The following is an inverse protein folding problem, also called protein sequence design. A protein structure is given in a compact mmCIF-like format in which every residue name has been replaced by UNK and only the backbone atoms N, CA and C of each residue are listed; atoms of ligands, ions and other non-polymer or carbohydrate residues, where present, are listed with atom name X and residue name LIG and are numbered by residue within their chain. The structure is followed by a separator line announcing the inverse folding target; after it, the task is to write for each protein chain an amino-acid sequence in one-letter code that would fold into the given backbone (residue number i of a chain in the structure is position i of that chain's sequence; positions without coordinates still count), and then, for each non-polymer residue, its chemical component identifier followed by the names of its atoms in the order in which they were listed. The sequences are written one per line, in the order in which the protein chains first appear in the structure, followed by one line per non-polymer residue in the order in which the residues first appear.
data_IF_074872042630
#
_entry.id   IF_074872042630
#
_cell.length_a   1.000
_cell.length_b   1.000
_cell.length_c   1.000
_cell.angle_alpha   90.00
_cell.angle_beta   90.00
_cell.angle_gamma   90.00
#
_symmetry.space_group_name_H-M   'P 1'
#
loop_
_entity.id
_entity.type
_entity.pdbx_description
1 polymer ?
#
# COMPACT_ATOMS: atom_id res chain seq x y z
N UNK A 1 -1.34 4.57 29.49
CA UNK A 1 -2.36 5.28 28.37
C UNK A 1 -2.14 6.37 28.56
N UNK A 2 -2.05 6.95 27.36
CA UNK A 2 -2.09 8.60 27.30
C UNK A 2 -3.49 8.97 27.34
N UNK A 3 -3.92 9.90 27.80
CA UNK A 3 -5.41 9.95 27.60
C UNK A 3 -5.39 11.16 26.33
N UNK A 4 -4.94 11.81 26.17
CA UNK A 4 -4.93 13.00 25.45
C UNK A 4 -4.52 11.91 23.66
N UNK A 5 -3.29 11.26 23.86
CA UNK A 5 -3.28 10.34 22.27
C UNK A 5 -4.43 9.46 22.11
N UNK A 6 -5.35 8.80 23.44
CA UNK A 6 -6.35 8.40 22.75
C UNK A 6 -7.21 8.84 22.40
N UNK A 7 -7.63 10.30 22.92
CA UNK A 7 -8.98 10.59 22.18
C UNK A 7 -8.87 11.09 20.83
N UNK A 8 -7.20 11.42 20.54
CA UNK A 8 -6.96 11.33 19.02
C UNK A 8 -7.35 10.20 18.36
N UNK A 9 -7.01 9.52 18.89
CA UNK A 9 -6.79 8.18 17.93
C UNK A 9 -8.48 8.15 17.90
N UNK A 10 -9.48 8.34 19.29
CA UNK A 10 -10.42 7.89 18.90
C UNK A 10 -11.46 8.57 18.20
N UNK A 11 -11.25 10.14 17.85
CA UNK A 11 -11.48 10.90 17.09
C UNK A 11 -11.75 11.27 15.39
N UNK A 12 -10.34 10.24 15.29
CA UNK A 12 -9.75 9.61 14.31
C UNK A 12 -10.66 8.77 13.37
N UNK A 13 -10.47 7.39 14.00
CA UNK A 13 -11.55 6.67 13.78
C UNK A 13 -12.90 6.65 13.77
N UNK A 14 -13.46 7.67 14.39
CA UNK A 14 -14.92 7.89 14.23
C UNK A 14 -14.77 9.09 12.78
N UNK A 15 -13.83 9.77 12.77
CA UNK A 15 -14.12 10.87 11.20
C UNK A 15 -13.56 10.04 10.20
N UNK A 16 -12.57 9.20 10.15
CA UNK A 16 -12.16 8.82 8.85
C UNK A 16 -12.74 7.41 8.69
N UNK A 17 -13.45 7.52 7.37
CA UNK A 17 -13.95 6.01 6.69
C UNK A 17 -12.75 4.99 6.50
N UNK A 18 -13.04 3.93 7.30
CA UNK A 18 -12.54 2.83 7.57
C UNK A 18 -13.25 1.87 7.26
N UNK A 19 -12.77 1.13 6.39
CA UNK A 19 -13.48 -0.10 5.86
C UNK A 19 -12.83 -1.18 6.69
N UNK A 20 -14.07 -2.20 7.26
CA UNK A 20 -13.01 -3.57 7.95
C UNK A 20 -12.74 -4.05 7.19
N UNK A 21 -13.36 -4.49 5.79
CA UNK A 21 -12.12 -5.70 4.97
C UNK A 21 -11.25 -5.01 4.52
N UNK A 22 -11.30 -3.77 3.95
CA UNK A 22 -9.47 -2.82 3.91
C UNK A 22 -8.53 -3.28 5.05
N UNK A 23 -8.99 -2.69 6.67
CA UNK A 23 -8.22 -2.93 7.40
C UNK A 23 -7.55 -4.24 8.14
N UNK A 24 -8.56 -4.87 7.68
CA UNK A 24 -8.15 -6.23 7.86
C UNK A 24 -6.94 -6.64 6.86
N UNK A 25 -7.26 -6.62 5.72
CA UNK A 25 -5.90 -6.53 4.75
C UNK A 25 -5.00 -5.44 5.40
N UNK A 26 -4.58 -4.77 6.12
CA UNK A 26 -3.58 -3.94 6.55
C UNK A 26 -2.75 -4.64 7.57
N UNK A 27 -3.80 -5.51 8.50
CA UNK A 27 -3.11 -6.26 9.48
C UNK A 27 -2.81 -8.14 9.15
N UNK A 28 -3.33 -8.64 7.96
CA UNK A 28 -2.61 -9.04 7.24
C UNK A 28 -1.52 -8.65 6.44
N UNK A 29 -1.67 -7.84 5.90
CA UNK A 29 -0.28 -7.38 5.52
C UNK A 29 1.49 -6.93 6.25
N UNK A 30 0.71 -6.23 7.28
CA UNK A 30 1.50 -5.95 8.01
C UNK A 30 1.94 -6.72 8.92
N UNK A 31 0.87 -7.51 9.87
CA UNK A 31 1.49 -8.02 10.99
C UNK A 31 1.65 -10.00 10.85
N UNK A 32 0.56 -10.32 10.31
CA UNK A 32 0.32 -11.90 9.81
C UNK A 32 1.16 -12.43 8.69
N UNK A 33 1.29 -11.77 7.46
CA UNK A 33 1.72 -12.37 6.23
C UNK A 33 3.23 -13.12 6.60
N UNK A 34 3.88 -11.91 7.48
CA UNK A 34 5.22 -12.61 7.61
C UNK A 34 5.47 -13.57 8.89
N UNK A 35 4.23 -13.72 9.51
CA UNK A 35 4.32 -14.80 10.80
C UNK A 35 3.53 -16.12 9.97
N UNK A 36 3.36 -16.43 9.23
CA UNK A 36 2.98 -17.82 8.19
C UNK A 36 1.59 -17.92 7.77
N UNK A 37 1.16 -16.38 7.66
CA UNK A 37 0.03 -15.64 6.56
C UNK A 37 -1.23 -15.80 7.08
N UNK A 38 -1.66 -17.03 8.48
CA UNK A 38 -2.88 -17.89 9.30
C UNK A 38 -3.03 -17.01 10.63
N UNK A 39 -4.17 -16.85 10.74
CA UNK A 39 -4.96 -16.30 12.36
C UNK A 39 -6.06 -16.86 12.14
N UNK A 40 -6.70 -16.90 13.47
CA UNK A 40 -7.74 -17.54 14.45
C UNK A 40 -8.59 -16.28 14.18
N UNK A 41 -10.19 -16.47 13.87
CA UNK A 41 -10.89 -15.65 13.90
C UNK A 41 -11.13 -14.65 15.14
N UNK A 42 -11.05 -14.93 16.37
CA UNK A 42 -11.35 -14.88 17.59
C UNK A 42 -10.60 -13.73 18.20
N UNK A 43 -8.52 -13.91 17.48
CA UNK A 43 -8.18 -13.28 17.65
C UNK A 43 -8.24 -11.88 16.79
N UNK A 44 -8.85 -12.38 15.63
CA UNK A 44 -8.76 -11.29 14.47
C UNK A 44 -10.29 -10.01 14.91
N UNK A 45 -11.20 -11.14 15.35
CA UNK A 45 -12.33 -9.87 16.09
C UNK A 45 -11.69 -9.05 17.39
N UNK A 46 -10.79 -9.57 18.41
CA UNK A 46 -10.34 -8.99 19.20
C UNK A 46 -9.18 -8.04 18.87
N UNK A 47 -8.74 -8.01 18.00
CA UNK A 47 -7.27 -7.19 17.05
C UNK A 47 -8.29 -5.85 16.19
N UNK A 48 -9.55 -6.30 16.12
CA UNK A 48 -10.28 -5.17 15.07
C UNK A 48 -11.43 -4.87 16.15
N UNK A 49 -11.61 -5.05 17.75
CA UNK A 49 -12.45 -4.31 18.31
C UNK A 49 -11.69 -3.21 18.81
N UNK A 50 -10.65 -2.80 18.48
CA UNK A 50 -10.25 -1.61 19.22
C UNK A 50 -10.07 -0.47 17.99
N UNK A 51 -11.03 -0.80 16.89
CA UNK A 51 -10.97 0.09 16.00
C UNK A 51 -12.51 0.50 15.72
N UNK A 52 -13.59 0.03 16.62
CA UNK A 52 -14.43 -0.18 16.86
C UNK A 52 -15.32 -1.01 15.89
N UNK A 53 -14.83 -2.36 15.77
CA UNK A 53 -15.55 -3.36 14.77
C UNK A 53 -16.20 -4.36 15.27
N UNK A 54 -17.35 -4.51 15.61
CA UNK A 54 -17.98 -5.44 16.26
C UNK A 54 -17.82 -6.76 15.42
N UNK A 55 -17.96 -8.17 15.84
CA UNK A 55 -17.68 -9.65 15.50
C UNK A 55 -18.62 -9.73 14.49
N UNK A 56 -19.77 -9.46 14.18
CA UNK A 56 -20.69 -9.09 12.94
C UNK A 56 -19.84 -8.62 11.29
N UNK A 57 -19.67 -7.46 11.99
CA UNK A 57 -18.94 -6.46 10.84
C UNK A 57 -17.65 -7.49 10.56
N UNK A 58 -16.68 -7.75 11.39
CA UNK A 58 -15.26 -8.56 10.85
C UNK A 58 -15.63 -9.87 10.05
N UNK A 59 -16.57 -10.85 10.71
CA UNK A 59 -17.28 -12.00 10.02
C UNK A 59 -17.37 -11.66 8.09
N UNK A 60 -18.27 -10.32 8.44
CA UNK A 60 -18.55 -10.22 6.92
C UNK A 60 -17.36 -9.05 5.91
N UNK A 61 -16.75 -8.80 6.81
CA UNK A 61 -15.22 -8.33 5.97
C UNK A 61 -14.38 -9.53 5.69
N UNK A 62 -14.43 -10.55 6.71
CA UNK A 62 -13.77 -11.70 6.19
C UNK A 62 -14.50 -12.16 5.17
N UNK A 63 -15.44 -12.77 5.32
CA UNK A 63 -16.10 -13.82 3.71
C UNK A 63 -16.15 -12.65 2.56
N UNK A 64 -15.86 -11.03 2.58
CA UNK A 64 -15.87 -10.66 1.32
C UNK A 64 -14.42 -11.52 1.07
N UNK A 65 -13.23 -11.25 1.85
CA UNK A 65 -12.05 -11.27 1.53
C UNK A 65 -11.87 -13.09 1.11
N UNK A 66 -12.35 -14.03 1.12
CA UNK A 66 -12.68 -15.20 1.14
C UNK A 66 -13.45 -15.30 -0.58
N UNK A 67 -14.42 -14.66 -0.08
CA UNK A 67 -14.97 -14.82 -2.17
C UNK A 67 -14.14 -13.95 -2.73
N UNK A 68 -13.43 -13.07 -2.57
CA UNK A 68 -12.40 -12.52 -3.56
C UNK A 68 -10.79 -13.05 -3.55
N UNK A 69 -10.65 -14.13 -3.31
CA UNK A 69 -9.96 -15.12 -3.52
C UNK A 69 -8.67 -14.48 -2.60
N UNK A 70 -8.65 -13.49 -1.64
CA UNK A 70 -7.58 -12.90 -0.74
C UNK A 70 -6.99 -14.05 0.27
N UNK A 71 -8.57 -14.50 1.12
CA UNK A 71 -8.23 -15.46 2.37
C UNK A 71 -8.55 -16.75 1.83
N UNK A 72 -8.40 -17.71 2.17
CA UNK A 72 -9.24 -18.98 2.57
C UNK A 72 -9.54 -19.49 3.88
N UNK A 73 -10.54 -20.50 4.13
CA UNK A 73 -10.97 -20.80 5.56
C UNK A 73 -10.38 -22.01 6.38
N UNK A 74 -10.40 -22.14 6.72
CA UNK A 74 -9.62 -23.70 7.55
C UNK A 74 -10.30 -23.72 9.06
N UNK A 75 -11.28 -25.17 9.04
CA UNK A 75 -11.80 -24.99 9.82
C UNK A 75 -10.97 -26.65 11.30
N UNK A 76 -10.59 -26.19 12.27
CA UNK A 76 -9.94 -26.93 13.33
C UNK A 76 -10.78 -27.08 13.98
N UNK A 77 -11.32 -28.24 14.82
CA UNK A 77 -12.19 -28.28 15.55
C UNK A 77 -13.43 -27.44 15.61
N UNK A 78 -13.76 -26.50 17.00
CA UNK A 78 -14.41 -25.34 16.62
C UNK A 78 -14.24 -24.19 16.41
N UNK A 79 -12.87 -23.88 16.04
CA UNK A 79 -12.56 -22.95 15.56
C UNK A 79 -12.37 -22.93 14.35
N UNK A 80 -12.68 -21.39 13.69
CA UNK A 80 -12.12 -21.19 12.32
C UNK A 80 -10.93 -20.49 11.86
N UNK A 81 -9.82 -20.64 11.02
CA UNK A 81 -8.64 -19.73 11.02
C UNK A 81 -8.81 -19.46 9.37
N UNK A 82 -8.13 -18.28 9.77
CA UNK A 82 -7.99 -17.97 8.26
C UNK A 82 -6.27 -17.09 7.67
N UNK A 83 -5.94 -17.80 6.31
CA UNK A 83 -4.93 -18.17 5.72
C UNK A 83 -4.92 -17.26 4.86
N UNK A 84 -3.75 -16.69 4.07
CA UNK A 84 -3.43 -15.90 2.60
C UNK A 84 -3.26 -17.09 1.69
N UNK A 85 -4.55 -16.78 0.58
CA UNK A 85 -4.18 -17.94 -0.38
C UNK A 85 -2.95 -17.98 -1.01
N UNK A 86 -2.89 -19.13 -1.80
CA UNK A 86 -1.49 -19.10 -2.26
C UNK A 86 -1.16 -18.24 -3.63
N UNK A 87 -2.78 -18.18 -4.46
CA UNK A 87 -3.01 -17.29 -5.45
C UNK A 87 -2.81 -15.51 -5.03
N UNK A 88 -2.84 -15.31 -3.95
CA UNK A 88 -3.01 -13.92 -3.29
C UNK A 88 -1.56 -13.90 -2.82
N UNK A 89 -0.88 -14.20 -2.57
CA UNK A 89 0.81 -14.38 -1.51
C UNK A 89 1.64 -13.30 -2.62
N UNK A 90 1.39 -13.46 -3.75
CA UNK A 90 2.05 -12.41 -4.72
C UNK A 90 1.79 -11.07 -4.49
N UNK A 91 0.73 -11.01 -4.40
CA UNK A 91 -0.15 -9.61 -4.25
C UNK A 91 0.30 -8.84 -2.70
N UNK A 92 0.32 -9.75 -1.91
CA UNK A 92 0.98 -9.23 -0.46
C UNK A 92 2.48 -8.70 -0.54
N UNK A 93 3.14 -10.00 -1.44
CA UNK A 93 5.12 -9.51 -1.47
C UNK A 93 4.91 -7.89 -2.07
N UNK A 94 4.13 -7.78 -3.37
CA UNK A 94 4.40 -6.47 -4.14
C UNK A 94 3.44 -5.33 -3.83
N UNK A 95 2.61 -5.51 -2.92
CA UNK A 95 1.92 -4.70 -1.53
C UNK A 95 3.06 -4.36 -0.84
N UNK A 96 4.13 -5.09 -0.02
CA UNK A 96 4.43 -5.12 0.69
C UNK A 96 5.76 -3.82 0.28
N UNK A 97 6.70 -4.54 -0.73
CA UNK A 97 7.50 -3.93 -1.59
C UNK A 97 6.90 -2.67 -1.99
N UNK A 98 5.97 -2.14 -2.38
CA UNK A 98 5.46 -0.95 -2.66
C UNK A 98 5.16 0.04 -1.40
N UNK A 99 4.75 -0.81 -0.10
CA UNK A 99 4.86 0.33 0.87
C UNK A 99 5.96 0.51 1.98
N UNK A 100 6.73 -0.38 2.06
CA UNK A 100 7.94 -0.28 2.69
C UNK A 100 9.12 -0.27 2.14
N UNK A 101 9.46 -0.28 0.76
CA UNK A 101 10.40 -0.14 0.31
C UNK A 101 10.69 1.16 -0.26
N UNK A 102 11.98 1.78 -0.59
CA UNK A 102 12.20 3.26 -1.34
C UNK A 102 12.82 2.73 -2.57
N UNK A 103 11.85 2.72 -4.12
CA UNK A 103 12.90 2.55 -5.14
C UNK A 103 12.47 3.50 -5.91
N UNK A 104 13.38 4.42 -5.77
CA UNK A 104 13.31 5.74 -7.10
C UNK A 104 14.50 5.68 -8.09
N UNK A 105 14.66 5.45 -9.17
CA UNK A 105 15.37 5.57 -10.34
C UNK A 105 15.49 6.84 -10.57
N UNK A 106 16.35 7.69 -11.00
CA UNK A 106 16.92 8.69 -12.06
C UNK A 106 15.94 8.24 -13.40
N UNK A 107 15.54 9.41 -13.72
CA UNK A 107 14.57 9.16 -14.57
C UNK A 107 15.72 9.59 -16.07
N UNK A 108 15.68 8.39 -16.99
CA UNK A 108 16.49 8.24 -17.96
C UNK A 108 15.91 9.08 -19.08
N UNK A 109 14.84 10.19 -18.92
CA UNK A 109 14.50 10.99 -20.03
C UNK A 109 13.51 10.42 -21.44
N UNK A 110 13.47 9.39 -21.11
CA UNK A 110 12.45 8.40 -22.38
C UNK A 110 11.10 8.21 -21.54
N UNK A 111 10.32 8.55 -22.46
CA UNK A 111 8.93 7.75 -22.66
C UNK A 111 8.84 6.25 -23.29
N UNK A 112 7.80 5.34 -22.63
CA UNK A 112 7.46 4.43 -22.78
C UNK A 112 6.45 4.43 -23.84
N UNK A 113 5.94 4.28 -25.11
CA UNK A 113 4.47 4.94 -25.79
C UNK A 113 3.84 3.14 -26.09
N UNK A 114 2.98 3.23 -25.82
CA UNK A 114 2.43 1.87 -26.24
C UNK A 114 0.96 2.25 -27.07
N UNK A 115 1.15 2.07 -28.41
CA UNK A 115 -0.14 1.69 -29.67
C UNK A 115 -0.89 0.84 -29.72
N UNK A 116 -1.92 1.53 -29.84
CA UNK A 116 -3.19 0.16 -29.45
C UNK A 116 -4.37 0.26 -30.70
N UNK A 117 -3.43 1.10 -31.71
CA UNK A 117 -4.83 1.09 -32.95
C UNK A 117 -4.56 0.07 -33.42
N UNK A 118 -3.83 -1.19 -33.38
CA UNK A 118 -3.85 -2.22 -33.95
C UNK A 118 -4.89 -3.52 -32.69
N UNK A 119 -5.51 -2.72 -31.82
CA UNK A 119 -5.38 -3.54 -30.95
C UNK A 119 -7.21 -4.33 -31.38
N UNK A 120 -7.82 -4.95 -31.35
CA UNK A 120 -9.70 -5.45 -31.23
C UNK A 120 -9.91 -4.39 -30.37
N UNK A 121 -11.18 -3.96 -30.63
CA UNK A 121 -11.97 -3.22 -29.63
C UNK A 121 -12.77 -3.49 -28.58
N UNK A 122 -12.89 -4.69 -28.46
CA UNK A 122 -13.10 -5.44 -27.68
C UNK A 122 -12.27 -5.63 -26.36
N UNK A 123 -10.75 -6.01 -26.81
CA UNK A 123 -9.46 -6.40 -25.93
C UNK A 123 -9.01 -4.85 -25.49
N UNK A 124 -8.93 -3.76 -26.41
CA UNK A 124 -8.69 -2.54 -25.70
C UNK A 124 -8.77 -2.03 -24.89
N UNK A 125 -10.26 -2.34 -23.61
CA UNK A 125 -10.67 -1.85 -22.48
C UNK A 125 -9.69 -2.47 -21.59
N UNK A 126 -9.74 -3.76 -21.42
CA UNK A 126 -8.87 -4.76 -20.65
C UNK A 126 -7.41 -4.42 -20.81
N UNK A 127 -6.90 -3.94 -22.01
CA UNK A 127 -5.45 -3.50 -22.21
C UNK A 127 -5.41 -2.61 -21.32
N UNK A 128 -6.03 -1.28 -21.59
CA UNK A 128 -5.79 -0.27 -21.00
C UNK A 128 -5.65 -0.07 -19.58
N UNK A 129 -6.74 -0.68 -19.13
CA UNK A 129 -7.01 -0.73 -17.50
C UNK A 129 -5.61 -1.89 -16.70
N UNK A 130 -5.03 -2.88 -17.84
CA UNK A 130 -3.91 -3.92 -17.11
C UNK A 130 -2.96 -2.60 -17.23
N UNK A 131 -2.43 -1.59 -18.62
CA UNK A 131 -1.69 -1.19 -18.73
C UNK A 131 -1.67 0.31 -17.54
N UNK A 132 -2.90 0.66 -16.84
CA UNK A 132 -2.70 1.71 -16.10
C UNK A 132 -2.28 1.19 -14.67
N UNK A 133 -2.50 -0.24 -14.44
CA UNK A 133 -1.92 -1.14 -13.18
C UNK A 133 -0.01 -1.21 -13.24
N UNK A 134 0.45 -0.54 -14.56
CA UNK A 134 1.56 -0.49 -14.86
C UNK A 134 2.38 1.36 -14.98
N UNK A 135 1.40 1.58 -14.69
CA UNK A 135 1.69 3.04 -14.31
C UNK A 135 1.25 4.29 -15.77
N UNK A 136 1.02 3.55 -16.59
CA UNK A 136 0.58 4.46 -18.32
C UNK A 136 -0.44 4.89 -17.56
N UNK A 137 -0.74 6.13 -18.63
CA UNK A 137 -1.89 6.90 -18.63
C UNK A 137 -2.51 7.25 -20.32
N UNK A 138 -3.48 7.01 -20.47
CA UNK A 138 -4.06 7.78 -22.07
C UNK A 138 -3.52 9.08 -22.28
N UNK A 139 -2.96 9.24 -23.09
CA UNK A 139 -2.20 11.14 -23.58
C UNK A 139 -2.54 11.05 -25.01
N UNK A 140 -3.31 9.76 -25.52
CA UNK A 140 -4.60 10.17 -26.96
C UNK A 140 -4.82 8.97 -27.14
N UNK A 141 -6.00 8.90 -27.68
CA UNK A 141 -6.97 8.05 -28.51
C UNK A 141 -5.94 6.32 -28.64
N UNK A 142 -5.25 6.47 -29.03
CA UNK A 142 -4.43 5.04 -28.50
C UNK A 142 -3.42 4.98 -28.21
N UNK A 143 -3.07 6.10 -27.72
CA UNK A 143 -1.41 5.89 -27.04
C UNK A 143 -1.79 6.34 -25.56
N UNK A 144 -0.91 5.53 -24.76
CA UNK A 144 -0.44 5.48 -23.62
C UNK A 144 0.60 5.44 -23.72
N UNK A 145 1.08 6.33 -22.33
CA UNK A 145 2.28 6.32 -22.06
C UNK A 145 2.92 6.57 -20.87
N UNK A 146 4.44 6.27 -20.33
CA UNK A 146 4.77 5.89 -19.34
C UNK A 146 6.10 6.42 -19.06
N UNK A 147 6.84 7.01 -18.31
CA UNK A 147 7.92 7.34 -17.88
C UNK A 147 8.84 6.11 -17.22
N UNK A 148 9.99 5.29 -17.71
CA UNK A 148 10.73 4.21 -17.31
C UNK A 148 9.54 3.12 -16.71
N UNK A 149 9.18 2.35 -18.03
CA UNK A 149 8.48 0.93 -17.65
C UNK A 149 9.38 0.15 -17.44
N UNK A 150 9.38 -0.76 -16.21
CA UNK A 150 9.77 -2.15 -16.51
C UNK A 150 9.20 -2.99 -17.47
N UNK A 151 10.05 -3.20 -18.83
CA UNK A 151 9.78 -3.95 -19.97
C UNK A 151 9.44 -5.09 -19.15
N UNK A 152 9.99 -5.63 -18.63
CA UNK A 152 9.85 -7.06 -18.36
C UNK A 152 8.14 -7.76 -17.70
N UNK A 153 7.86 -6.60 -16.95
CA UNK A 153 6.51 -6.55 -16.52
C UNK A 153 5.85 -6.37 -17.88
N UNK A 154 5.77 -5.51 -18.46
CA UNK A 154 5.15 -5.01 -19.78
C UNK A 154 5.07 -6.53 -20.86
N UNK A 155 6.22 -6.77 -21.28
CA UNK A 155 6.00 -7.91 -22.02
C UNK A 155 5.47 -9.21 -21.14
N UNK A 156 5.36 -9.45 -20.15
CA UNK A 156 4.78 -10.87 -19.74
C UNK A 156 3.19 -9.79 -19.95
N UNK A 157 2.94 -9.53 -19.25
CA UNK A 157 0.90 -8.69 -19.37
C UNK A 157 0.76 -8.82 -21.15
N UNK A 158 1.52 -8.38 -21.79
CA UNK A 158 1.45 -8.11 -23.48
C UNK A 158 0.97 -10.09 -23.67
N UNK A 159 1.96 -11.37 -23.16
CA UNK A 159 2.22 -12.40 -23.17
C UNK A 159 0.52 -12.89 -22.36
N UNK A 160 0.56 -12.76 -21.43
CA UNK A 160 -0.57 -12.72 -20.81
C UNK A 160 -1.72 -12.74 -21.41
N UNK A 161 -2.15 -11.73 -22.18
CA UNK A 161 -3.34 -11.36 -22.49
C UNK A 161 -3.42 -11.49 -24.34
N UNK A 162 -2.23 -12.73 -25.22
CA UNK A 162 -1.85 -13.03 -25.87
C UNK A 162 -2.14 -11.48 -26.77
N UNK A 163 -1.79 -10.79 -26.92
CA UNK A 163 -1.59 -9.26 -27.93
C UNK A 163 -0.73 -8.78 -28.34
N UNK A 164 0.54 -9.72 -28.19
CA UNK A 164 2.05 -9.35 -28.72
C UNK A 164 1.85 -8.76 -30.34
N UNK A 165 1.22 -9.49 -31.09
CA UNK A 165 0.54 -8.90 -32.26
C UNK A 165 0.17 -7.47 -32.47
N UNK A 166 -0.39 -7.09 -31.69
CA UNK A 166 -1.58 -6.08 -31.58
C UNK A 166 -1.00 -4.63 -31.53
N UNK A 167 0.22 -4.95 -30.69
CA UNK A 167 0.75 -3.62 -29.88
C UNK A 167 2.07 -3.24 -30.52
N UNK A 168 2.51 -1.95 -30.70
CA UNK A 168 3.90 -1.26 -31.12
C UNK A 168 4.27 -0.75 -30.09
N UNK A 169 4.82 -0.82 -29.47
CA UNK A 169 6.15 -0.15 -28.07
C UNK A 169 7.15 0.57 -28.76
N UNK A 170 7.37 2.07 -28.85
CA UNK A 170 8.38 2.76 -28.68
C UNK A 170 8.81 3.30 -27.76
N UNK A 171 10.15 3.28 -27.48
CA UNK A 171 10.82 4.52 -26.63
C UNK A 171 10.99 5.68 -27.06
N UNK A 172 10.73 6.83 -26.53
CA UNK A 172 10.76 8.57 -27.29
C UNK A 172 11.01 9.72 -26.40
N UNK A 173 11.99 10.23 -26.71
CA UNK A 173 12.01 11.48 -26.06
C UNK A 173 11.73 12.79 -26.08
N UNK A 174 11.53 13.47 -24.98
CA UNK A 174 10.55 14.51 -25.59
C UNK A 174 11.67 15.92 -26.00
N UNK A 175 11.34 16.42 -27.13
CA UNK A 175 12.39 17.44 -27.79
C UNK A 175 11.83 18.70 -27.30
N UNK A 176 13.21 19.55 -26.94
CA UNK A 176 13.05 20.80 -26.16
C UNK A 176 13.41 21.74 -27.39
N UNK A 177 12.15 21.67 -28.22
CA UNK A 177 12.20 22.52 -29.49
C UNK A 177 11.93 23.85 -29.10
N UNK A 178 11.03 24.64 -28.28
CA UNK A 178 10.53 25.30 -27.64
C UNK A 178 11.04 25.70 -26.34
N UNK A 179 10.92 27.39 -25.64
CA UNK A 179 10.68 27.38 -24.18
C UNK A 179 9.29 27.24 -23.61
N UNK A 180 8.49 27.04 -24.01
CA UNK A 180 7.17 26.33 -23.34
C UNK A 180 7.21 24.96 -23.91
N UNK A 181 8.54 24.16 -24.24
CA UNK A 181 7.90 22.21 -24.26
C UNK A 181 8.09 21.52 -23.07
N UNK A 182 9.23 22.42 -22.27
CA UNK A 182 8.78 21.25 -20.55
C UNK A 182 7.76 21.99 -19.84
N UNK A 183 7.24 22.94 -19.69
CA UNK A 183 5.79 23.35 -18.98
C UNK A 183 4.67 22.99 -19.54
N UNK A 184 4.67 22.47 -20.97
CA UNK A 184 4.19 21.52 -21.64
C UNK A 184 3.54 20.00 -21.40
N UNK A 185 4.86 19.64 -21.28
CA UNK A 185 5.58 18.43 -20.30
C UNK A 185 4.66 17.76 -19.10
N UNK A 186 4.67 19.05 -18.55
CA UNK A 186 4.16 18.99 -16.82
C UNK A 186 2.88 18.84 -16.97
N UNK A 187 2.47 20.00 -17.43
CA UNK A 187 0.66 19.95 -18.22
C UNK A 187 0.44 18.97 -18.19
N UNK A 188 0.71 18.42 -19.50
CA UNK A 188 0.30 16.91 -19.98
C UNK A 188 0.00 15.98 -19.13
N UNK A 189 1.44 15.43 -18.02
CA UNK A 189 1.46 15.05 -16.75
C UNK A 189 0.17 15.40 -15.82
N UNK A 190 -0.07 16.12 -15.55
CA UNK A 190 -0.54 16.89 -13.92
C UNK A 190 -2.29 16.30 -14.99
N UNK A 191 -2.58 16.68 -16.32
CA UNK A 191 -3.68 16.11 -16.58
C UNK A 191 -4.23 14.70 -16.76
N UNK A 192 -3.15 14.03 -17.11
CA UNK A 192 -3.26 12.59 -17.57
C UNK A 192 -2.60 12.09 -16.54
N UNK A 193 -1.93 12.49 -15.47
CA UNK A 193 -2.15 11.34 -13.87
C UNK A 193 -2.93 12.25 -13.11
N UNK A 194 -3.42 11.30 -11.74
CA UNK A 194 -3.99 11.64 -10.77
C UNK A 194 -2.73 12.66 -9.93
N UNK A 195 -2.06 13.42 -10.28
CA UNK A 195 -0.82 13.98 -9.46
C UNK A 195 -1.26 14.63 -8.50
N UNK A 196 -2.51 15.84 -8.81
CA UNK A 196 -3.14 16.74 -7.73
C UNK A 196 -3.64 15.71 -6.98
N UNK A 197 -4.65 15.15 -7.17
CA UNK A 197 -5.79 14.14 -5.97
C UNK A 197 -4.42 13.76 -4.99
N UNK A 198 -3.27 13.38 -5.12
CA UNK A 198 -2.25 12.29 -4.24
C UNK A 198 -1.30 13.77 -4.05
N UNK A 199 -0.99 14.60 -4.20
CA UNK A 199 -0.53 15.52 -3.84
C UNK A 199 -1.33 16.11 -1.87
N UNK A 200 -2.38 16.34 -2.59
CA UNK A 200 -3.39 16.69 -1.15
C UNK A 200 -4.00 15.28 -0.25
N UNK A 201 -3.76 14.08 -1.00
CA UNK A 201 -3.57 12.84 -0.11
C UNK A 201 -2.45 12.97 0.77
N UNK A 202 -1.19 13.31 0.28
CA UNK A 202 -0.38 13.50 0.94
C UNK A 202 -0.11 14.88 2.16
N UNK A 203 -0.59 15.62 1.61
CA UNK A 203 -0.73 16.95 2.60
C UNK A 203 -1.44 16.36 3.68
N UNK A 204 -2.58 15.93 3.19
CA UNK A 204 -3.82 15.34 4.57
C UNK A 204 -2.87 14.40 5.60
N UNK A 205 -2.69 13.37 4.83
CA UNK A 205 -1.75 12.11 5.45
C UNK A 205 -0.41 12.85 6.59
N UNK A 206 -0.01 14.03 5.84
CA UNK A 206 0.97 14.56 6.81
C UNK A 206 0.84 15.17 7.86
N UNK A 207 -0.50 16.13 7.80
CA UNK A 207 -1.11 16.51 8.72
C UNK A 207 -1.92 15.82 10.20
N UNK A 208 -2.34 15.09 9.22
CA UNK A 208 -2.97 13.97 10.32
C UNK A 208 -1.68 13.35 10.87
N UNK A 209 -0.72 12.64 10.66
CA UNK A 209 0.03 11.79 11.59
C UNK A 209 1.16 12.83 11.98
N UNK A 210 1.53 13.77 11.77
CA UNK A 210 2.43 14.62 12.18
C UNK A 210 2.07 15.12 13.64
N UNK A 211 0.89 15.09 14.26
CA UNK A 211 0.19 15.38 15.25
C UNK A 211 0.67 14.20 16.12
N UNK A 212 -0.15 13.19 15.57
CA UNK A 212 0.48 11.37 16.63
C UNK A 212 1.83 11.39 16.87
N UNK A 213 2.90 11.64 15.30
CA UNK A 213 4.52 11.80 15.94
C UNK A 213 4.64 12.80 16.92
N UNK A 214 4.25 13.80 17.24
CA UNK A 214 4.83 14.41 18.37
C UNK A 214 4.04 13.66 19.63
N UNK A 215 2.95 13.76 19.59
CA UNK A 215 2.54 13.10 20.61
C UNK A 215 3.81 11.84 21.26
N UNK A 216 3.70 10.83 20.46
CA UNK A 216 4.74 9.68 20.96
C UNK A 216 5.93 9.71 20.92
N UNK A 217 6.60 10.53 20.52
CA UNK A 217 8.08 11.07 20.80
C UNK A 217 8.01 11.88 22.52
N UNK A 218 6.92 11.98 22.80
CA UNK A 218 7.27 13.17 24.40
C UNK A 218 6.73 11.55 25.71
N UNK A 219 6.61 10.69 24.86
CA UNK A 219 6.22 8.81 25.70
C UNK A 219 7.19 8.39 25.99
N UNK A 220 7.93 8.04 26.97
CA UNK A 220 8.65 7.27 27.57
C UNK A 220 8.56 5.87 27.37
N UNK A 221 6.82 5.61 27.34
CA UNK A 221 6.39 3.85 26.99
C UNK A 221 5.21 4.32 26.57
N UNK A 222 4.84 3.62 24.90
CA UNK A 222 3.71 3.72 24.88
C UNK A 222 2.92 2.25 25.26
N UNK A 223 1.46 2.72 25.91
CA UNK A 223 0.82 1.93 25.66
C UNK A 223 0.59 0.93 24.68
N UNK A 224 0.91 -0.62 24.67
CA UNK A 224 0.61 -1.27 23.56
C UNK A 224 -0.44 -1.41 22.63
N UNK A 225 -1.74 -1.23 23.20
CA UNK A 225 -2.68 -0.70 22.50
C UNK A 225 -2.84 0.31 21.49
N UNK A 226 -2.44 1.65 22.23
CA UNK A 226 -2.59 2.54 21.51
C UNK A 226 -1.54 2.63 19.91
N UNK A 227 -0.15 1.63 20.21
CA UNK A 227 0.95 1.77 19.51
C UNK A 227 0.21 0.76 18.54
N UNK A 228 -0.64 -0.57 18.97
CA UNK A 228 -0.77 -1.01 17.47
C UNK A 228 -2.27 -0.38 16.95
N UNK A 229 -2.66 0.27 17.63
CA UNK A 229 -3.72 1.40 16.74
C UNK A 229 -3.39 2.66 15.94
N UNK A 230 -2.06 2.96 16.30
CA UNK A 230 -1.51 3.98 15.18
C UNK A 230 -1.00 3.25 14.36
N UNK A 231 0.27 2.04 14.43
CA UNK A 231 1.01 1.14 13.57
C UNK A 231 -0.33 0.53 12.46
N UNK A 232 -1.49 0.35 12.70
CA UNK A 232 -2.42 0.11 11.83
C UNK A 232 -2.92 1.26 10.89
N UNK A 233 -3.41 1.99 11.62
CA UNK A 233 -4.11 3.47 11.05
C UNK A 233 -3.04 4.04 10.14
N UNK A 234 -1.62 4.18 10.70
CA UNK A 234 -0.17 4.86 9.48
C UNK A 234 -0.31 4.03 8.34
N UNK A 235 -0.45 2.56 8.26
CA UNK A 235 -0.37 1.63 7.02
C UNK A 235 -1.35 2.02 6.43
N UNK A 236 -2.51 2.03 7.19
CA UNK A 236 -3.72 2.00 6.55
C UNK A 236 -3.69 2.96 5.38
N UNK A 237 -3.82 4.22 5.94
CA UNK A 237 -3.71 5.54 5.30
C UNK A 237 -2.55 5.43 4.00
N UNK A 238 -1.62 5.24 4.73
CA UNK A 238 -0.15 5.34 3.86
C UNK A 238 -0.39 4.47 2.69
N UNK A 239 -0.89 2.88 2.94
CA UNK A 239 -0.73 2.06 1.72
C UNK A 239 -2.19 2.74 0.61
N UNK A 240 -3.02 3.49 0.97
CA UNK A 240 -4.32 3.84 0.09
C UNK A 240 -3.91 4.71 -0.83
N UNK A 241 -2.75 5.39 -0.53
CA UNK A 241 -1.83 6.79 -1.24
C UNK A 241 -1.19 5.74 -2.27
N UNK A 242 0.11 5.07 -1.80
CA UNK A 242 0.91 4.60 -2.01
C UNK A 242 0.37 3.36 -3.46
N UNK A 243 -0.56 2.50 -3.30
CA UNK A 243 -1.32 1.96 -4.44
C UNK A 243 -1.94 2.40 -5.40
N UNK A 244 -2.82 3.41 -5.36
CA UNK A 244 -2.96 4.49 -6.47
C UNK A 244 -1.65 5.17 -7.09
N UNK A 245 -0.77 5.59 -5.98
CA UNK A 245 0.57 6.10 -6.85
C UNK A 245 1.29 5.59 -8.35
N UNK A 246 1.08 6.31 -9.06
CA UNK A 246 1.62 5.64 -10.46
C UNK A 246 3.63 5.84 -10.35
N UNK A 247 4.19 5.92 -9.35
CA UNK A 247 5.58 6.30 -8.96
C UNK A 247 6.59 7.01 -10.06
N UNK A 248 5.43 7.95 -10.94
CA UNK A 248 6.18 9.06 -11.55
C UNK A 248 7.87 9.92 -10.86
N UNK A 249 8.57 9.51 -11.85
CA UNK A 249 9.84 10.10 -11.60
C UNK A 249 9.55 11.71 -11.07
N UNK A 250 10.26 12.47 -10.22
CA UNK A 250 10.59 13.47 -9.56
C UNK A 250 10.76 14.53 -10.46
N UNK A 251 11.50 14.40 -11.52
CA UNK A 251 11.70 15.66 -12.59
C UNK A 251 9.92 16.09 -13.26
N UNK A 252 8.90 14.78 -13.54
CA UNK A 252 8.36 15.36 -13.82
C UNK A 252 6.87 15.91 -13.15
N UNK A 253 7.35 15.62 -11.68
CA UNK A 253 6.61 16.28 -10.93
C UNK A 253 6.65 17.63 -9.89
N UNK A 254 5.78 18.19 -9.11
CA UNK A 254 5.81 19.62 -8.79
C UNK A 254 7.19 19.53 -7.68
N UNK A 255 7.70 20.83 -7.72
CA UNK A 255 9.06 20.69 -7.01
C UNK A 255 8.57 20.91 -5.59
N UNK A 256 7.33 21.04 -4.92
CA UNK A 256 7.01 20.57 -3.76
C UNK A 256 6.14 19.03 -3.17
N UNK A 257 6.39 18.32 -4.57
CA UNK A 257 5.79 16.94 -4.19
C UNK A 257 6.35 16.35 -2.77
N UNK A 258 5.35 15.92 -2.01
CA UNK A 258 5.54 15.60 -0.51
C UNK A 258 5.61 14.32 -0.38
N UNK A 259 5.79 13.18 -1.49
CA UNK A 259 5.78 11.89 -1.28
C UNK A 259 6.71 11.49 -0.35
N UNK A 260 8.23 11.72 -0.40
CA UNK A 260 9.16 11.38 0.41
C UNK A 260 9.48 12.14 1.88
N UNK A 261 8.39 13.11 2.18
CA UNK A 261 7.71 13.50 3.43
C UNK A 261 6.80 12.83 4.43
N UNK A 262 6.06 12.50 3.90
CA UNK A 262 4.94 11.56 3.66
C UNK A 262 5.63 10.28 4.44
N UNK A 263 6.78 9.23 3.54
CA UNK A 263 7.98 8.07 3.53
C UNK A 263 8.37 8.49 4.85
N UNK A 264 9.01 9.71 5.40
CA UNK A 264 9.77 9.85 6.40
C UNK A 264 9.13 10.07 7.80
N UNK A 265 7.68 10.43 7.30
CA UNK A 265 6.80 10.39 8.50
C UNK A 265 6.78 9.00 9.19
N UNK A 266 6.25 8.31 7.99
CA UNK A 266 5.57 7.08 8.07
C UNK A 266 7.02 6.05 8.63
N UNK A 267 8.00 6.15 8.28
CA UNK A 267 9.19 5.68 8.56
C UNK A 267 9.52 5.37 10.10
N UNK A 268 9.61 7.08 10.60
CA UNK A 268 10.03 7.40 11.79
C UNK A 268 8.35 6.86 13.03
N UNK A 269 7.69 7.03 12.74
CA UNK A 269 6.66 6.99 13.26
C UNK A 269 5.96 5.41 13.41
N UNK A 270 6.41 4.62 12.74
CA UNK A 270 6.54 3.38 12.61
C UNK A 270 7.08 2.04 12.84
N UNK A 271 8.68 3.09 13.59
CA UNK A 271 10.02 2.72 13.71
C UNK A 271 9.55 3.24 15.54
N UNK A 272 8.73 3.86 15.69
CA UNK A 272 8.47 4.84 16.96
C UNK A 272 7.43 3.79 17.75
N UNK A 273 5.95 2.81 17.02
CA UNK A 273 4.87 2.11 17.67
C UNK A 273 5.15 0.93 17.73
N UNK A 274 6.45 0.20 16.41
CA UNK A 274 6.73 -1.04 16.19
C UNK A 274 6.36 -2.06 16.95
N UNK A 275 7.04 -1.60 18.15
CA UNK A 275 7.56 -2.69 19.25
C UNK A 275 6.55 -2.91 19.98
N UNK A 276 6.24 -1.53 20.34
CA UNK A 276 4.85 -1.79 21.58
C UNK A 276 3.26 -2.65 20.81
N UNK A 277 3.62 -1.89 19.70
CA UNK A 277 2.15 -2.11 19.28
C UNK A 277 2.15 -4.11 18.77
N UNK A 278 3.65 -4.48 18.27
CA UNK A 278 3.69 -5.94 18.42
C UNK A 278 3.01 -6.75 19.68
N UNK A 279 3.75 -6.49 20.92
CA UNK A 279 3.42 -6.65 21.63
C UNK A 279 1.72 -7.48 22.38
N UNK A 280 1.33 -6.12 21.99
CA UNK A 280 -0.35 -6.21 21.90
C UNK A 280 -1.06 -7.36 20.89
N UNK A 281 -0.45 -7.20 19.71
CA UNK A 281 -0.47 -8.16 18.57
C UNK A 281 -0.13 -9.78 19.35
N UNK A 282 0.74 -9.51 19.57
CA UNK A 282 1.65 -11.00 20.22
C UNK A 282 0.84 -11.55 21.02
N UNK A 283 0.15 -11.09 22.12
CA UNK A 283 -0.67 -11.58 23.12
C UNK A 283 -2.22 -11.69 22.98
N UNK A 284 -2.55 -11.55 21.82
CA UNK A 284 -4.15 -11.57 21.27
C UNK A 284 -3.69 -12.80 19.84
N UNK A 285 -2.70 -12.63 19.19
CA UNK A 285 -2.88 -13.44 18.05
C UNK A 285 -2.56 -14.89 17.83
N UNK A 286 -4.02 -15.99 17.71
CA UNK A 286 -3.47 -16.96 17.89
C UNK A 286 -3.41 -17.81 15.87
N UNK A 287 -3.09 -18.90 16.24
CA UNK A 287 -3.08 -19.70 14.91
C UNK A 287 -3.20 -21.22 15.78
N UNK A 288 -3.20 -22.28 15.33
CA UNK A 288 -4.43 -23.69 15.56
C UNK A 288 -2.87 -24.24 16.08
N UNK A 289 -1.31 -23.72 16.23
CA UNK A 289 -0.62 -24.27 16.84
C UNK A 289 -0.07 -23.38 18.20
N UNK A 290 -1.22 -22.59 18.96
CA UNK A 290 -0.81 -21.35 20.16
C UNK A 290 -0.38 -20.34 19.46
N UNK A 291 0.31 -19.91 19.77
CA UNK A 291 1.35 -18.68 19.44
C UNK A 291 1.12 -18.06 18.40
N UNK A 292 1.42 -16.69 17.71
CA UNK A 292 1.94 -16.73 16.44
C UNK A 292 3.45 -17.11 16.58
N UNK A 293 3.80 -17.32 15.25
CA UNK A 293 5.42 -18.01 15.30
C UNK A 293 6.25 -16.74 14.59
N UNK A 294 7.79 -16.57 15.18
CA UNK A 294 8.57 -15.32 15.00
C UNK A 294 8.31 -14.81 13.30
N UNK A 295 8.65 -13.49 13.43
CA UNK A 295 8.80 -12.70 12.45
C UNK A 295 9.60 -13.59 11.08
N UNK A 296 9.28 -13.17 10.05
CA UNK A 296 9.82 -13.25 9.02
C UNK A 296 11.48 -12.02 8.84
N UNK A 297 12.37 -12.84 8.52
CA UNK A 297 13.37 -11.04 8.73
C UNK A 297 13.27 -10.84 7.94
N UNK A 298 12.82 -10.61 6.90
CA UNK A 298 11.98 -9.55 6.20
C UNK A 298 11.87 -8.47 5.66
N UNK A 299 10.94 -8.62 7.29
CA UNK A 299 10.07 -7.82 8.22
C UNK A 299 10.59 -6.64 8.49
N UNK A 300 12.38 -6.90 9.13
CA UNK A 300 13.00 -6.10 9.60
C UNK A 300 12.91 -5.41 8.63
N UNK A 301 13.66 -5.45 7.45
CA UNK A 301 14.25 -4.69 6.33
C UNK A 301 12.98 -3.44 6.24
N UNK A 302 11.91 -3.39 6.51
CA UNK A 302 10.94 -2.70 6.01
C UNK A 302 11.41 -1.07 6.51
N UNK A 303 10.94 0.02 5.27
CA UNK A 303 11.81 1.06 5.79
C UNK A 303 13.27 1.53 5.35
N UNK A 304 13.92 0.34 5.16
CA UNK A 304 15.44 0.75 4.87
C UNK A 304 16.05 -0.28 5.95
N UNK A 305 15.29 -0.49 7.17
CA UNK A 305 15.46 -0.99 8.35
C UNK A 305 15.15 -0.92 9.80
N UNK A 306 14.32 -2.14 10.31
CA UNK A 306 14.02 -1.66 11.54
C UNK A 306 14.96 -1.42 12.88
N UNK A 307 15.18 -0.53 13.77
CA UNK A 307 15.85 -0.81 14.58
C UNK A 307 15.45 -2.06 15.60
N UNK A 308 16.57 -2.52 15.79
CA UNK A 308 16.00 -3.94 16.75
C UNK A 308 16.60 -3.35 17.82
N UNK A 309 15.85 -2.75 18.95
CA UNK A 309 15.95 -2.26 20.59
C UNK A 309 16.44 -4.00 20.86
N UNK A 310 17.56 -4.09 20.86
CA UNK A 310 17.84 -5.14 21.65
C UNK A 310 17.26 -5.78 22.75
N UNK A 311 16.11 -6.62 22.96
CA UNK A 311 15.89 -6.89 23.84
C UNK A 311 16.71 -7.90 25.02
N UNK A 312 17.67 -7.30 25.68
CA UNK A 312 18.47 -8.04 26.93
C UNK A 312 17.75 -8.24 27.99
#
# INVERSE_FOLDING_TARGET
MNPKLKQIIDDFIQTEALSGTSLIMTIFGDCIFHRGGIISLASLIQLMDVFGFNERSVRTAVFRLVQNGWLMSEKIGRTSYYRVTESSRQRFIMADQKIYSFQHTEWDQKWDLVLLSSVELENKLVLKKELEWLGFANIATNVMAYPGCDHQKLQNLLLNLKMTDQVVVFKAETLQLWQESYPTVKRMVATNWPVQELHQRYEKFIADFREFFHLVEQEDELDPVQAFQLRILLIHQFRRILLKDPNLPFELLPSNWLSLNARNLSSNLYQTVVAAGDEFFMEIARTSEGSMPPVHPQFYKRFGGLRLEAVS
#
